data_IF_753295885818
#
_entry.id   IF_753295885818
#
_cell.length_a   1.000
_cell.length_b   1.000
_cell.length_c   1.000
_cell.angle_alpha   90.00
_cell.angle_beta   90.00
_cell.angle_gamma   90.00
#
_symmetry.space_group_name_H-M   'P 1'
#
loop_
_entity.id
_entity.type
_entity.pdbx_description
1 polymer ?
#
# COMPACT_ATOMS: atom_id res chain seq x y z
N UNK A 1 23.21 -4.47 11.06
CA UNK A 1 22.48 -3.87 10.26
C UNK A 1 21.56 -2.97 10.73
N UNK A 2 21.05 -1.70 9.85
CA UNK A 2 19.46 -0.75 10.44
C UNK A 2 18.84 -1.58 10.38
N UNK A 3 18.02 -1.16 11.08
CA UNK A 3 16.60 -1.65 10.93
C UNK A 3 15.49 -0.98 10.15
N UNK A 4 15.67 0.37 9.08
CA UNK A 4 14.95 1.53 8.25
C UNK A 4 15.73 1.76 7.50
N UNK A 5 16.05 2.19 6.24
CA UNK A 5 16.77 2.71 5.61
C UNK A 5 15.62 3.07 4.57
N UNK A 6 16.17 4.94 4.57
CA UNK A 6 15.32 5.54 4.01
C UNK A 6 16.11 5.70 2.82
N UNK A 7 15.19 5.50 1.25
CA UNK A 7 15.90 6.32 -0.26
C UNK A 7 15.39 7.37 -0.93
N UNK A 8 15.77 8.40 -1.03
CA UNK A 8 14.96 9.49 -1.50
C UNK A 8 15.29 9.49 -2.90
N UNK A 9 14.53 10.49 -4.25
CA UNK A 9 14.87 9.96 -5.42
C UNK A 9 14.73 11.41 -5.55
N UNK A 10 16.05 11.98 -6.45
CA UNK A 10 16.38 13.49 -6.67
C UNK A 10 15.70 14.31 -7.08
N UNK A 11 14.59 13.61 -7.99
CA UNK A 11 12.98 14.35 -8.76
C UNK A 11 12.27 13.31 -9.14
N UNK A 12 11.03 13.20 -9.25
CA UNK A 12 9.95 12.71 -9.41
C UNK A 12 9.59 12.23 -11.11
N UNK A 13 8.99 11.37 -11.41
CA UNK A 13 8.49 11.49 -12.32
C UNK A 13 9.51 10.93 -13.53
N UNK A 14 10.59 10.10 -12.95
CA UNK A 14 12.09 9.84 -13.79
C UNK A 14 11.98 8.64 -13.34
N UNK A 15 11.39 7.11 -14.62
CA UNK A 15 11.25 5.79 -14.74
C UNK A 15 12.83 5.47 -14.48
N UNK A 16 14.16 5.80 -14.61
CA UNK A 16 15.25 5.46 -14.32
C UNK A 16 15.62 5.14 -12.81
N UNK A 17 15.28 6.44 -12.63
CA UNK A 17 15.16 6.32 -10.40
C UNK A 17 14.37 5.09 -10.31
N UNK A 18 13.01 5.19 -10.74
CA UNK A 18 12.35 4.31 -9.87
C UNK A 18 13.09 2.64 -10.02
N UNK A 19 13.63 2.44 -11.86
CA UNK A 19 14.18 0.85 -11.94
C UNK A 19 15.15 0.70 -10.78
N UNK A 20 16.39 1.34 -10.84
CA UNK A 20 17.57 1.50 -9.94
C UNK A 20 16.60 1.17 -8.35
N UNK A 21 15.98 1.95 -8.17
CA UNK A 21 15.12 1.54 -6.96
C UNK A 21 14.83 0.41 -6.50
N UNK A 22 14.15 -0.04 -7.81
CA UNK A 22 13.62 -1.24 -7.81
C UNK A 22 14.42 -2.26 -7.67
N UNK A 23 15.36 -2.55 -8.34
CA UNK A 23 16.26 -3.30 -8.12
C UNK A 23 16.80 -3.58 -6.93
N UNK A 24 17.15 -2.02 -5.95
CA UNK A 24 17.76 -2.26 -4.92
C UNK A 24 17.28 -2.61 -3.73
N UNK A 25 15.72 -2.32 -4.03
CA UNK A 25 14.73 -3.17 -2.74
C UNK A 25 14.65 -4.43 -3.06
N UNK A 26 14.89 -5.05 -4.49
CA UNK A 26 14.54 -6.37 -3.90
C UNK A 26 16.06 -7.17 -3.83
N UNK A 27 17.33 -6.57 -3.90
CA UNK A 27 18.38 -7.45 -3.15
C UNK A 27 18.21 -6.97 -1.92
N UNK A 28 17.88 -5.75 -0.54
CA UNK A 28 17.32 -5.55 0.25
C UNK A 28 16.59 -6.47 0.43
N UNK A 29 15.69 -6.74 0.08
CA UNK A 29 14.29 -8.14 0.70
C UNK A 29 15.02 -8.96 0.63
N UNK A 30 15.58 -9.69 -0.46
CA UNK A 30 16.26 -10.79 -1.19
C UNK A 30 17.50 -11.14 -0.11
N UNK A 31 18.43 -10.52 0.38
CA UNK A 31 20.05 -10.40 0.96
C UNK A 31 19.92 -10.29 2.43
N UNK A 32 19.05 -8.92 2.52
CA UNK A 32 19.35 -8.33 3.57
C UNK A 32 18.37 -8.68 4.51
N UNK A 33 17.25 -8.94 4.30
CA UNK A 33 15.99 -9.54 5.27
C UNK A 33 14.91 -8.62 5.15
N UNK A 34 15.13 -7.26 4.97
CA UNK A 34 14.13 -6.58 4.64
C UNK A 34 12.82 -7.01 4.49
N UNK A 35 11.48 -6.73 5.15
CA UNK A 35 10.28 -7.23 5.20
C UNK A 35 9.13 -6.38 4.84
N UNK A 36 9.48 -4.99 4.91
CA UNK A 36 8.62 -4.09 4.78
C UNK A 36 8.87 -2.93 3.53
N UNK A 37 8.33 -2.90 2.52
CA UNK A 37 8.44 -1.35 1.49
C UNK A 37 7.51 -0.58 1.94
N UNK A 38 7.94 0.75 1.60
CA UNK A 38 7.13 1.72 2.22
C UNK A 38 7.22 2.71 1.22
N UNK A 39 6.66 3.08 0.32
CA UNK A 39 6.64 4.58 -0.55
C UNK A 39 5.70 5.43 -0.23
N UNK A 40 6.49 6.63 -0.89
CA UNK A 40 5.82 8.19 -0.16
C UNK A 40 4.21 8.28 -0.97
N UNK A 41 3.07 7.59 -0.53
CA UNK A 41 2.18 7.33 -1.03
C UNK A 41 0.83 7.54 0.23
N UNK A 42 0.17 7.63 -0.31
CA UNK A 42 -1.49 7.46 0.65
C UNK A 42 -1.57 6.22 1.46
N UNK A 43 -1.11 6.45 2.77
CA UNK A 43 -1.36 5.25 3.69
C UNK A 43 -2.54 4.20 3.87
N UNK A 44 -3.51 4.95 3.52
CA UNK A 44 -5.17 3.99 3.45
C UNK A 44 -5.18 3.31 1.89
N UNK A 45 -4.61 4.19 0.80
CA UNK A 45 -4.81 3.43 -0.67
C UNK A 45 -3.58 2.00 -0.39
N UNK A 46 -2.24 2.20 0.15
CA UNK A 46 -1.31 1.35 0.10
C UNK A 46 -1.57 0.19 0.81
N UNK A 47 -2.86 0.11 1.62
CA UNK A 47 -3.67 -0.97 2.05
C UNK A 47 -4.01 -1.82 0.96
N UNK A 48 -4.40 -1.48 -0.11
CA UNK A 48 -5.46 -1.96 -1.38
C UNK A 48 -3.99 -2.64 -2.30
N UNK A 49 -2.58 -1.83 -1.91
CA UNK A 49 -1.50 -2.65 -2.45
C UNK A 49 -0.96 -3.76 -1.60
N UNK A 50 -0.80 -3.56 -0.53
CA UNK A 50 -0.59 -5.06 0.73
C UNK A 50 -1.68 -6.11 0.63
N UNK A 51 -2.64 -5.78 0.42
CA UNK A 51 -3.87 -6.93 0.35
C UNK A 51 -3.37 -7.59 -0.93
N UNK A 52 -2.85 -6.97 -1.95
CA UNK A 52 -3.03 -7.26 -3.18
C UNK A 52 -1.89 -8.27 -3.03
N UNK A 53 -0.35 -7.74 -2.58
CA UNK A 53 0.71 -8.24 -2.71
C UNK A 53 0.59 -9.65 -1.51
N UNK A 54 -0.09 -9.65 -0.65
CA UNK A 54 0.03 -10.91 0.46
C UNK A 54 -0.76 -12.00 0.18
N UNK A 55 -1.39 -11.89 -1.12
CA UNK A 55 -2.12 -12.97 -0.83
C UNK A 55 -3.76 -12.62 -1.58
N UNK A 56 -4.60 -11.23 -1.34
CA UNK A 56 -5.86 -10.87 -1.40
C UNK A 56 -6.39 -11.15 -3.09
N UNK A 57 -7.66 -11.09 -2.91
CA UNK A 57 -8.34 -11.14 -3.99
C UNK A 57 -8.40 -10.56 -5.69
N UNK A 58 -8.03 -9.20 -5.00
CA UNK A 58 -7.81 -7.98 -5.96
C UNK A 58 -6.66 -8.27 -7.38
N UNK A 59 -7.21 -7.65 -8.22
CA UNK A 59 -5.99 -7.55 -9.55
C UNK A 59 -4.81 -6.84 -9.54
N UNK A 60 -3.89 -6.99 -10.04
CA UNK A 60 -3.05 -6.09 -10.41
C UNK A 60 -3.45 -4.75 -10.73
N UNK A 61 -4.45 -5.00 -11.72
CA UNK A 61 -4.88 -3.38 -12.43
C UNK A 61 -5.74 -2.41 -11.25
N UNK A 62 -6.51 -3.20 -10.14
CA UNK A 62 -6.93 -2.63 -9.33
C UNK A 62 -6.43 -2.16 -8.40
N UNK A 63 -4.95 -2.97 -7.69
CA UNK A 63 -4.08 -2.50 -7.03
C UNK A 63 -3.19 -0.94 -7.51
N UNK A 64 -2.74 -1.11 -8.52
CA UNK A 64 -2.09 0.59 -9.53
C UNK A 64 -3.10 1.67 -9.32
N UNK A 65 -4.58 1.22 -9.97
CA UNK A 65 -5.47 2.26 -10.28
C UNK A 65 -6.06 3.03 -8.56
N UNK A 66 -6.08 1.95 -7.75
CA UNK A 66 -6.85 2.49 -6.41
C UNK A 66 -5.81 2.42 -5.06
N UNK A 67 -4.22 2.08 -5.58
CA UNK A 67 -3.82 1.58 -4.32
C UNK A 67 -2.21 2.70 -4.14
N UNK A 68 -2.26 3.83 -5.29
CA UNK A 68 -1.48 5.10 -5.36
C UNK A 68 -1.66 6.21 -5.43
N UNK A 69 -1.68 7.16 -4.78
CA UNK A 69 -1.76 8.58 -4.85
C UNK A 69 -0.65 9.40 -5.63
N UNK A 70 -0.85 10.40 -6.09
CA UNK A 70 0.05 11.11 -6.32
C UNK A 70 0.46 10.74 -8.02
N UNK A 71 -0.59 10.33 -8.66
CA UNK A 71 -0.68 9.61 -9.88
C UNK A 71 0.44 8.57 -9.86
N UNK A 72 0.61 7.96 -8.98
CA UNK A 72 1.79 6.49 -9.12
C UNK A 72 1.80 5.31 -9.45
N UNK A 73 0.23 5.62 -9.84
CA UNK A 73 -0.52 4.35 -10.34
C UNK A 73 -0.22 3.88 -11.72
N UNK A 74 0.28 5.20 -12.32
CA UNK A 74 0.52 5.14 -13.66
C UNK A 74 2.34 4.64 -14.14
N UNK A 75 2.74 4.88 -12.95
CA UNK A 75 4.52 4.14 -13.07
C UNK A 75 4.13 2.89 -13.65
N UNK A 76 4.96 2.94 -14.84
CA UNK A 76 5.84 0.86 -15.19
C UNK A 76 6.31 0.58 -14.29
N UNK A 77 7.38 1.31 -13.70
CA UNK A 77 8.36 1.16 -12.21
C UNK A 77 7.23 0.71 -10.67
N UNK A 78 6.56 1.08 -10.83
CA UNK A 78 5.72 1.14 -9.59
C UNK A 78 4.92 -0.44 -9.76
N UNK A 79 4.14 -0.86 -10.57
CA UNK A 79 3.87 -1.91 -11.34
C UNK A 79 4.80 -3.17 -11.45
N UNK A 80 5.44 -2.75 -12.01
CA UNK A 80 6.54 -3.79 -11.75
C UNK A 80 7.32 -4.23 -10.19
N UNK A 81 7.43 -3.19 -9.82
CA UNK A 81 7.41 -3.60 -8.31
C UNK A 81 6.45 -4.44 -7.40
N UNK A 82 4.77 -3.76 -7.83
CA UNK A 82 3.52 -4.45 -7.13
C UNK A 82 3.71 -5.88 -7.11
N UNK A 83 3.31 -6.09 -8.43
CA UNK A 83 3.89 -7.57 -9.28
C UNK A 83 5.38 -8.58 -9.14
N UNK A 84 6.04 -7.77 -8.30
CA UNK A 84 7.55 -8.33 -7.98
C UNK A 84 6.92 -8.95 -6.89
N UNK A 85 6.72 -8.11 -6.23
CA UNK A 85 6.44 -8.25 -4.80
C UNK A 85 5.06 -9.43 -4.18
N UNK A 86 4.19 -9.27 -5.33
CA UNK A 86 3.23 -10.95 -4.94
C UNK A 86 4.00 -11.89 -5.35
N UNK A 87 4.82 -12.01 -6.51
CA UNK A 87 5.54 -12.88 -7.03
C UNK A 87 6.19 -13.81 -5.62
N UNK A 88 7.13 -12.83 -5.10
CA UNK A 88 8.07 -12.90 -4.04
C UNK A 88 7.36 -13.95 -2.86
N UNK A 89 5.96 -13.19 -2.72
CA UNK A 89 5.27 -13.51 -1.42
C UNK A 89 4.50 -15.22 -2.20
N UNK A 90 4.33 -15.36 -3.08
CA UNK A 90 4.35 -16.78 -3.64
C UNK A 90 4.92 -18.13 -3.03
N UNK A 91 3.93 -18.87 -2.05
CA UNK A 91 4.42 -20.15 -1.44
C UNK A 91 5.02 -19.80 -0.41
N UNK A 92 5.39 -18.57 0.04
CA UNK A 92 5.59 -18.24 1.63
C UNK A 92 4.79 -18.12 2.68
N UNK A 93 5.01 -18.48 3.88
CA UNK A 93 4.33 -18.51 5.16
C UNK A 93 3.98 -16.86 5.47
N UNK A 94 2.89 -16.62 5.82
CA UNK A 94 2.59 -15.22 6.01
C UNK A 94 3.38 -14.41 7.15
N UNK A 95 4.30 -15.22 7.89
CA UNK A 95 5.03 -14.46 8.72
C UNK A 95 6.55 -13.96 8.10
N UNK A 96 6.74 -14.55 6.40
CA UNK A 96 7.82 -14.68 5.47
C UNK A 96 7.21 -13.51 4.99
N UNK A 97 6.01 -13.03 4.49
CA UNK A 97 6.13 -12.17 3.21
C UNK A 97 5.98 -10.70 3.81
N UNK A 98 6.65 -10.29 2.21
CA UNK A 98 6.85 -9.32 2.53
C UNK A 98 5.34 -7.99 2.56
N UNK A 99 5.51 -7.29 2.85
CA UNK A 99 4.18 -6.27 3.07
C UNK A 99 4.77 -4.89 2.42
N UNK A 100 3.62 -4.52 2.35
CA UNK A 100 3.40 -2.92 1.19
C UNK A 100 3.45 -2.02 2.27
N UNK A 101 3.37 -0.57 2.36
CA UNK A 101 3.07 0.79 2.78
C UNK A 101 2.86 1.92 2.08
N UNK A 102 1.88 2.42 2.14
CA UNK A 102 2.06 4.00 1.78
C UNK A 102 2.19 4.65 3.49
N UNK A 103 3.30 5.80 3.49
CA UNK A 103 3.63 6.63 4.65
C UNK A 103 3.29 7.80 4.74
N UNK A 104 2.17 8.48 3.51
CA UNK A 104 2.05 9.81 3.10
C UNK A 104 0.71 9.93 4.00
N UNK A 105 0.19 11.08 4.00
CA UNK A 105 -1.27 11.27 4.68
C UNK A 105 -2.08 11.07 3.62
N UNK A 106 -3.55 10.62 3.86
CA UNK A 106 -4.58 10.68 2.75
C UNK A 106 -4.84 12.47 2.48
N UNK A 107 -4.10 12.70 2.29
CA UNK A 107 -3.58 14.37 1.27
C UNK A 107 -3.54 14.46 -0.05
N UNK A 108 -3.39 15.02 -0.73
CA UNK A 108 -2.77 15.41 -2.18
C UNK A 108 -2.29 16.50 -2.22
N UNK A 109 -1.48 17.04 -3.21
CA UNK A 109 -0.85 18.76 -2.51
C UNK A 109 -2.44 19.70 -3.05
N UNK A 110 -3.33 19.69 -3.83
CA UNK A 110 -4.34 20.04 -4.03
C UNK A 110 -6.01 19.57 -3.33
N UNK A 111 -5.61 18.77 -2.54
CA UNK A 111 -6.80 18.80 -1.68
C UNK A 111 -6.57 17.35 -0.57
N UNK A 112 -7.68 17.22 0.20
CA UNK A 112 -7.51 16.07 0.93
C UNK A 112 -8.60 15.03 0.12
N UNK A 113 -8.59 13.08 -0.17
CA UNK A 113 -9.29 12.59 0.21
C UNK A 113 -10.72 12.70 0.62
N UNK A 114 -11.42 11.51 0.16
CA UNK A 114 -12.84 11.74 1.10
C UNK A 114 -12.57 10.61 2.49
N UNK A 115 -13.31 11.23 3.69
CA UNK A 115 -12.33 10.26 4.30
C UNK A 115 -13.73 9.17 4.62
N UNK A 116 -14.40 8.64 3.66
CA UNK A 116 -15.27 7.99 3.56
C UNK A 116 -14.59 6.53 3.97
N UNK A 117 -13.81 6.30 3.23
CA UNK A 117 -12.77 4.68 3.54
C UNK A 117 -12.48 4.49 4.82
N UNK A 118 -12.04 5.42 5.36
CA UNK A 118 -11.42 5.33 6.54
C UNK A 118 -12.83 5.23 7.59
N UNK A 119 -13.78 6.04 7.15
CA UNK A 119 -14.72 5.79 7.82
C UNK A 119 -15.44 4.52 8.19
N UNK A 120 -15.63 3.99 6.57
CA UNK A 120 -16.32 2.73 6.81
C UNK A 120 -15.38 1.51 6.76
N UNK A 121 -14.24 1.88 7.17
CA UNK A 121 -13.21 0.89 7.78
C UNK A 121 -13.19 0.70 8.88
N UNK A 122 -13.49 1.33 9.46
CA UNK A 122 -13.57 1.80 10.88
C UNK A 122 -15.27 1.38 11.10
N UNK A 123 -16.11 1.73 10.82
CA UNK A 123 -17.48 1.53 11.01
C UNK A 123 -17.51 -0.11 11.15
N UNK A 124 -17.41 -0.75 10.09
CA UNK A 124 -17.04 -2.28 9.55
C UNK A 124 -16.21 -2.90 10.86
N UNK A 125 -14.99 -2.77 10.93
CA UNK A 125 -14.59 -2.99 12.25
C UNK A 125 -15.23 -3.00 13.73
N UNK A 126 -15.63 -1.73 14.19
CA UNK A 126 -16.23 -1.91 15.06
C UNK A 126 -17.91 -2.84 15.56
N UNK A 127 -18.45 -2.68 14.27
CA UNK A 127 -19.72 -3.79 13.91
C UNK A 127 -19.35 -5.37 14.22
N UNK A 128 -18.52 -5.48 14.03
CA UNK A 128 -17.80 -6.97 14.05
C UNK A 128 -17.74 -7.13 15.83
N UNK A 129 -17.89 -5.99 16.65
CA UNK A 129 -17.53 -6.36 18.07
C UNK A 129 -18.62 -5.75 18.91
N UNK A 130 -19.48 -4.62 18.27
CA UNK A 130 -20.46 -3.94 19.00
C UNK A 130 -21.86 -4.66 17.99
N UNK A 131 -22.98 -4.46 18.66
CA UNK A 131 -24.41 -4.07 18.58
C UNK A 131 -24.61 -2.75 17.39
N UNK A 132 -24.39 -3.04 16.34
CA UNK A 132 -24.18 -1.87 15.48
C UNK A 132 -25.72 -0.63 15.65
N UNK A 133 -26.68 -1.24 16.06
CA UNK A 133 -28.13 -0.96 16.00
C UNK A 133 -28.33 -0.14 17.25
N UNK A 134 -27.37 -0.33 18.35
CA UNK A 134 -27.76 0.36 19.50
C UNK A 134 -27.06 1.37 19.98
N UNK A 135 -25.61 1.30 19.47
CA UNK A 135 -24.23 1.76 20.09
C UNK A 135 -23.53 3.05 19.04
N UNK A 136 -24.10 2.55 17.39
CA UNK A 136 -23.22 3.33 16.44
C UNK A 136 -23.92 4.64 16.10
N UNK A 137 -23.80 5.46 15.69
CA UNK A 137 -24.69 7.08 15.31
C UNK A 137 -24.49 7.47 13.52
N UNK A 138 -24.56 5.98 13.38
CA UNK A 138 -24.80 6.08 11.85
C UNK A 138 -24.45 3.97 11.50
N UNK A 139 -25.05 4.11 10.20
CA UNK A 139 -25.08 3.59 9.34
C UNK A 139 -23.92 3.32 7.93
N UNK A 140 -23.46 2.16 7.57
CA UNK A 140 -23.02 1.99 5.94
C UNK A 140 -23.43 2.85 5.11
N UNK A 141 -24.46 2.69 5.01
CA UNK A 141 -25.36 3.62 4.05
C UNK A 141 -25.32 5.30 4.13
N UNK A 142 -24.99 5.49 5.79
CA UNK A 142 -24.85 6.86 5.57
C UNK A 142 -23.61 7.62 5.56
N UNK A 143 -22.37 6.57 6.06
CA UNK A 143 -21.34 7.02 6.03
C UNK A 143 -20.60 7.21 3.95
#
# INVERSE_FOLDING_TARGET
RPRLLALGEPTHGEDTLLDVRNELFRRLVEQEGYRTIAIESDCLMGLLVDDYVTGGEGTLHDAMEHGFSHGFGASAANRELVRWAREYNEGRPASDRLRFAGFDGPLEITGAASPRQALTALHSHLTSWLDADELLPCTAATL
#
